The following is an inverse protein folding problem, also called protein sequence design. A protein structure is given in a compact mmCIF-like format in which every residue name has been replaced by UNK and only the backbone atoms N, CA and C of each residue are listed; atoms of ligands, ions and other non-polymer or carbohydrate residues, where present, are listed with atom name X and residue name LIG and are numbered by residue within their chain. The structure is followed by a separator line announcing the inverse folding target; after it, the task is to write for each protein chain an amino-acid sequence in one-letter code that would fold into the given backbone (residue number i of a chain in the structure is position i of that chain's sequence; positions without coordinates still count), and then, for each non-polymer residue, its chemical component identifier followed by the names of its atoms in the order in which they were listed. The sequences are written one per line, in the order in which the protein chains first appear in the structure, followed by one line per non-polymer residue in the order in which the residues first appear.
data_IF_240212611545
#
_entry.id   IF_240212611545
#
_cell.length_a   1.000
_cell.length_b   1.000
_cell.length_c   1.000
_cell.angle_alpha   90.00
_cell.angle_beta   90.00
_cell.angle_gamma   90.00
#
_symmetry.space_group_name_H-M   'P 1'
#
loop_
_entity.id
_entity.type
_entity.pdbx_description
1 polymer ?
#
# COMPACT_ATOMS: atom_id res chain seq x y z
N UNK A 1 20.24 41.37 -16.17
CA UNK A 1 20.12 40.78 -14.68
C UNK A 1 18.76 41.12 -14.41
N UNK A 2 17.71 39.92 -14.33
CA UNK A 2 16.41 40.20 -14.20
C UNK A 2 16.03 39.85 -12.82
N UNK A 3 16.03 40.50 -12.10
CA UNK A 3 15.98 40.74 -10.54
C UNK A 3 14.41 40.62 -10.26
N UNK A 4 13.42 39.92 -10.39
CA UNK A 4 11.96 39.66 -9.93
C UNK A 4 11.75 39.79 -8.63
N UNK A 5 11.74 40.79 -8.33
CA UNK A 5 12.13 40.83 -6.89
C UNK A 5 10.87 40.00 -5.76
N UNK A 6 9.65 40.08 -6.07
CA UNK A 6 8.37 40.33 -5.57
C UNK A 6 7.35 38.90 -6.35
N UNK A 7 7.97 37.77 -6.66
CA UNK A 7 7.36 36.71 -6.66
C UNK A 7 7.20 35.91 -5.94
N UNK A 8 6.20 35.26 -4.69
CA UNK A 8 6.26 34.63 -4.16
C UNK A 8 5.25 35.13 -2.22
N UNK A 9 4.67 34.68 -1.92
CA UNK A 9 4.20 35.15 -0.71
C UNK A 9 5.11 34.44 0.71
N UNK A 10 4.97 35.54 2.03
CA UNK A 10 5.49 35.24 3.03
C UNK A 10 4.46 34.01 3.48
N UNK A 11 5.37 32.48 4.46
CA UNK A 11 4.34 32.25 5.43
C UNK A 11 3.69 33.12 6.57
N UNK A 12 2.63 32.96 6.35
CA UNK A 12 2.26 33.96 7.84
C UNK A 12 2.34 33.21 9.04
N UNK A 13 3.24 32.56 9.43
CA UNK A 13 3.20 31.55 10.58
C UNK A 13 4.96 32.51 11.03
N UNK A 14 4.69 33.60 11.80
CA UNK A 14 5.58 34.16 12.46
C UNK A 14 7.31 33.91 12.67
N UNK A 15 7.26 32.06 12.80
CA UNK A 15 8.69 31.81 13.21
C UNK A 15 9.16 31.39 11.92
N UNK A 16 8.23 30.98 10.64
CA UNK A 16 8.73 30.67 9.48
C UNK A 16 9.32 32.18 8.77
N UNK A 17 8.01 32.81 8.07
CA UNK A 17 8.69 33.99 7.55
C UNK A 17 9.05 33.78 5.81
N UNK A 18 9.12 32.63 5.54
CA UNK A 18 9.76 32.00 4.50
C UNK A 18 8.68 32.68 3.01
N UNK A 19 9.97 33.30 2.23
CA UNK A 19 8.86 33.14 0.74
C UNK A 19 8.87 32.02 0.55
N UNK A 20 7.50 31.62 -0.06
CA UNK A 20 7.28 30.61 -0.79
C UNK A 20 6.53 30.86 -2.27
N UNK A 21 7.40 30.14 -3.61
CA UNK A 21 6.90 30.08 -4.70
C UNK A 21 5.72 29.77 -5.05
N UNK A 22 5.12 29.14 -4.52
CA UNK A 22 3.71 28.83 -4.22
C UNK A 22 2.86 28.54 -2.79
N UNK A 23 2.40 29.68 -2.94
CA UNK A 23 2.05 30.02 -1.63
C UNK A 23 0.64 29.02 -1.47
N UNK A 24 0.88 28.77 -0.30
CA UNK A 24 -0.71 27.60 -0.25
C UNK A 24 -1.85 28.41 0.49
N UNK A 25 -2.91 28.58 0.45
CA UNK A 25 -4.28 29.08 0.80
C UNK A 25 -4.43 28.09 2.26
N UNK A 26 -4.83 28.15 3.31
CA UNK A 26 -5.15 27.38 4.38
C UNK A 26 -6.60 27.40 4.12
N UNK A 27 -7.30 26.19 3.74
CA UNK A 27 -9.09 26.14 3.89
C UNK A 27 -9.72 26.91 4.85
N UNK A 28 -9.16 26.81 5.93
CA UNK A 28 -9.69 27.27 7.46
C UNK A 28 -9.72 28.55 7.68
N UNK A 29 -8.79 28.91 7.43
CA UNK A 29 -8.22 30.55 7.83
C UNK A 29 -7.96 31.64 6.68
N UNK A 30 -7.83 31.22 5.68
CA UNK A 30 -7.34 31.88 4.46
C UNK A 30 -6.43 32.50 4.23
N UNK A 31 -5.45 32.34 5.35
CA UNK A 31 -3.92 32.70 4.92
C UNK A 31 -2.85 31.85 4.10
N UNK A 32 -2.08 32.35 3.84
CA UNK A 32 -0.72 31.88 3.04
C UNK A 32 0.36 31.44 3.82
N UNK A 33 0.24 30.25 3.37
CA UNK A 33 1.52 29.25 4.19
C UNK A 33 2.48 28.41 2.87
N UNK A 34 3.40 28.30 3.51
CA UNK A 34 5.03 27.66 2.80
C UNK A 34 4.27 26.05 2.76
N UNK A 35 4.47 25.20 2.09
CA UNK A 35 4.43 23.82 2.23
C UNK A 35 4.38 22.92 3.38
N UNK A 36 5.55 23.40 3.98
CA UNK A 36 5.57 22.85 5.31
C UNK A 36 4.97 23.20 6.44
N UNK A 37 3.61 24.83 6.27
CA UNK A 37 3.32 25.06 7.65
C UNK A 37 1.74 25.17 6.79
N UNK A 38 1.27 24.82 5.47
CA UNK A 38 -0.07 24.48 5.33
C UNK A 38 -0.77 23.57 6.13
N UNK A 39 -0.44 22.24 6.50
CA UNK A 39 -1.00 21.57 7.80
C UNK A 39 -1.71 22.22 8.95
N UNK A 40 -3.16 22.28 9.28
CA UNK A 40 -3.45 22.66 10.24
C UNK A 40 -2.84 22.54 11.57
N UNK A 41 -2.54 21.35 11.53
CA UNK A 41 -1.62 21.13 12.81
C UNK A 41 -0.43 22.44 13.08
N UNK A 42 0.16 22.65 12.17
CA UNK A 42 1.48 23.31 11.84
C UNK A 42 1.07 25.03 12.10
N UNK A 43 0.36 25.18 11.62
CA UNK A 43 0.26 26.88 12.25
C UNK A 43 -1.00 27.01 13.00
N UNK A 44 -1.47 26.17 13.79
CA UNK A 44 -2.48 26.33 14.88
C UNK A 44 -3.60 27.15 14.37
N UNK A 45 -4.27 26.17 13.59
CA UNK A 45 -5.51 26.72 13.04
C UNK A 45 -6.37 27.16 13.66
N UNK A 46 -6.99 28.43 14.12
CA UNK A 46 -7.66 28.71 15.27
C UNK A 46 -9.41 28.26 14.34
N UNK A 47 -9.61 27.94 13.22
CA UNK A 47 -10.99 27.32 12.47
C UNK A 47 -10.27 26.17 12.04
N UNK A 48 -9.25 24.98 12.12
CA UNK A 48 -9.51 23.72 11.72
C UNK A 48 -10.59 23.03 12.15
N UNK A 49 -11.32 23.11 13.28
CA UNK A 49 -12.30 22.30 13.76
C UNK A 49 -13.67 22.36 13.04
N UNK A 50 -13.53 23.27 12.19
CA UNK A 50 -15.00 23.51 11.19
C UNK A 50 -14.72 22.88 9.84
N UNK A 51 -13.44 22.51 9.16
CA UNK A 51 -13.28 22.05 7.80
C UNK A 51 -12.82 20.43 8.10
N UNK A 52 -11.96 20.21 9.11
CA UNK A 52 -11.54 18.61 9.04
C UNK A 52 -13.01 17.60 9.54
N UNK A 53 -13.41 17.54 8.29
CA UNK A 53 -14.59 16.74 8.21
C UNK A 53 -13.84 15.18 7.73
N UNK A 54 -13.65 14.23 8.84
CA UNK A 54 -12.98 12.97 7.99
C UNK A 54 -14.60 12.14 8.16
N UNK A 55 -14.08 11.21 7.17
CA UNK A 55 -15.70 10.20 6.69
C UNK A 55 -14.94 8.90 7.26
N UNK A 56 -15.55 8.29 8.21
CA UNK A 56 -14.87 7.13 9.00
C UNK A 56 -15.71 5.97 7.58
N UNK A 57 -14.29 5.03 7.53
CA UNK A 57 -14.90 4.12 6.71
C UNK A 57 -15.43 2.50 7.80
N UNK A 58 -16.84 1.94 7.31
CA UNK A 58 -17.25 0.99 7.95
C UNK A 58 -16.29 -0.43 8.09
N UNK A 59 -16.03 -0.56 9.20
CA UNK A 59 -15.26 -2.62 8.76
C UNK A 59 -15.71 -3.50 8.22
N UNK A 60 -16.51 -3.71 8.22
CA UNK A 60 -17.81 -4.79 7.58
C UNK A 60 -17.73 -4.67 5.92
N UNK A 61 -18.58 -3.31 5.40
CA UNK A 61 -19.04 -3.31 4.06
C UNK A 61 -17.70 -2.70 3.75
N UNK A 62 -16.33 -1.84 3.57
CA UNK A 62 -15.36 -1.04 3.44
C UNK A 62 -15.95 0.50 2.51
N UNK A 63 -17.07 0.25 3.15
CA UNK A 63 -17.67 1.87 2.12
C UNK A 63 -17.77 3.05 2.93
N UNK A 64 -17.50 3.91 2.94
CA UNK A 64 -17.01 5.44 3.52
C UNK A 64 -18.60 5.78 4.02
N UNK A 65 -18.38 5.94 5.03
CA UNK A 65 -19.70 6.42 5.91
C UNK A 65 -20.12 7.80 5.65
N UNK A 66 -21.19 8.42 5.32
CA UNK A 66 -21.26 9.77 5.35
C UNK A 66 -21.78 9.97 7.02
N UNK A 67 -20.58 11.34 7.22
CA UNK A 67 -21.21 11.80 8.67
C UNK A 67 -21.09 13.38 8.44
N UNK A 68 -21.87 13.92 9.19
CA UNK A 68 -22.23 15.25 9.38
C UNK A 68 -21.29 16.40 9.61
N UNK A 69 -21.51 17.52 9.42
CA UNK A 69 -20.72 18.23 10.58
C UNK A 69 -20.78 18.72 12.10
N UNK A 70 -21.29 18.04 12.41
CA UNK A 70 -21.95 17.77 13.52
C UNK A 70 -22.89 16.48 14.15
N UNK A 71 -21.71 15.58 13.41
CA UNK A 71 -22.92 14.27 14.05
C UNK A 71 -21.74 13.08 14.07
N UNK A 72 -21.52 12.63 15.19
CA UNK A 72 -20.21 11.56 15.53
C UNK A 72 -19.99 10.37 14.40
N UNK A 73 -18.69 10.16 14.50
CA UNK A 73 -18.50 9.55 13.37
C UNK A 73 -18.84 8.20 13.97
N UNK A 74 -18.35 7.49 14.97
CA UNK A 74 -18.99 6.14 15.51
C UNK A 74 -20.49 6.05 15.56
N UNK A 75 -21.50 7.09 15.81
CA UNK A 75 -22.96 7.01 15.88
C UNK A 75 -23.54 6.50 14.53
N UNK A 76 -22.80 6.95 13.28
CA UNK A 76 -22.65 7.22 12.29
C UNK A 76 -22.78 5.86 11.83
N UNK A 77 -21.70 5.00 11.98
CA UNK A 77 -20.93 4.34 11.64
C UNK A 77 -21.80 2.78 12.25
N UNK A 78 -22.14 3.28 13.40
CA UNK A 78 -23.37 1.95 14.20
C UNK A 78 -24.65 2.05 13.61
N UNK A 79 -25.08 3.42 13.32
CA UNK A 79 -26.52 3.18 12.59
C UNK A 79 -26.17 2.75 11.22
N UNK A 80 -25.26 2.58 10.68
CA UNK A 80 -24.88 2.07 9.06
C UNK A 80 -25.13 0.95 9.22
N UNK A 81 -23.99 0.00 10.09
CA UNK A 81 -23.72 -0.96 10.70
C UNK A 81 -24.97 -1.80 10.72
N UNK A 82 -25.88 -0.75 11.79
CA UNK A 82 -27.34 -1.66 11.72
C UNK A 82 -28.58 -1.80 10.87
N UNK A 83 -28.46 -0.63 10.08
CA UNK A 83 -29.48 -0.71 9.40
C UNK A 83 -29.09 -0.89 7.80
N UNK A 84 -27.70 -0.07 7.29
CA UNK A 84 -27.84 -0.34 5.69
C UNK A 84 -26.31 -0.74 4.91
N UNK A 85 -26.13 -1.36 6.44
CA UNK A 85 -24.61 -2.21 6.27
C UNK A 85 -25.13 -3.69 4.96
N UNK A 86 -24.53 -3.47 3.87
CA UNK A 86 -24.95 -4.80 3.15
C UNK A 86 -23.79 -5.73 3.07
N UNK A 87 -23.20 -5.84 4.75
CA UNK A 87 -21.88 -6.90 5.09
C UNK A 87 -22.90 -8.06 5.31
N UNK A 88 -22.85 -9.03 3.70
CA UNK A 88 -22.73 -10.42 3.97
C UNK A 88 -21.68 -10.81 3.53
N UNK A 89 -20.11 -10.84 4.31
CA UNK A 89 -19.01 -11.38 4.08
C UNK A 89 -19.43 -12.74 4.23
N UNK A 90 -20.37 -13.42 4.63
CA UNK A 90 -20.73 -14.77 4.60
C UNK A 90 -21.29 -15.11 3.51
N UNK A 91 -22.23 -14.16 2.51
CA UNK A 91 -23.03 -14.40 1.13
C UNK A 91 -22.05 -14.64 -0.02
N UNK A 92 -20.82 -13.40 -0.25
CA UNK A 92 -20.39 -13.58 -0.87
C UNK A 92 -18.83 -14.20 -1.13
N UNK A 93 -18.37 -14.73 -0.23
CA UNK A 93 -17.36 -15.42 -0.28
C UNK A 93 -17.83 -17.40 -1.02
N UNK A 94 -18.33 -17.06 -1.98
CA UNK A 94 -19.20 -18.42 -2.74
C UNK A 94 -17.74 -18.84 -3.58
N UNK A 95 -17.22 -19.91 -3.21
CA UNK A 95 -16.72 -20.67 -3.00
C UNK A 95 -17.12 -20.99 -4.92
N UNK A 96 -16.92 -20.28 -6.07
CA UNK A 96 -17.31 -20.41 -7.17
C UNK A 96 -16.19 -21.06 -8.15
N UNK A 97 -15.03 -21.25 -7.90
CA UNK A 97 -13.98 -21.68 -8.72
C UNK A 97 -14.46 -23.59 -8.45
N UNK A 98 -15.26 -24.58 -8.91
CA UNK A 98 -15.22 -25.81 -8.82
C UNK A 98 -14.27 -26.45 -9.70
N UNK A 99 -13.66 -26.95 -9.36
CA UNK A 99 -12.74 -28.03 -10.06
C UNK A 99 -12.96 -28.93 -11.63
N UNK A 100 -12.63 -29.25 -12.63
CA UNK A 100 -12.99 -30.15 -13.43
C UNK A 100 -12.55 -31.61 -13.87
N UNK A 101 -12.05 -31.73 -12.78
CA UNK A 101 -11.72 -33.15 -12.75
C UNK A 101 -13.01 -34.09 -12.20
N UNK A 102 -13.15 -35.34 -13.22
CA UNK A 102 -14.03 -36.43 -12.95
C UNK A 102 -13.70 -36.40 -11.88
N UNK A 103 -14.80 -36.30 -10.50
CA UNK A 103 -14.85 -37.04 -9.27
C UNK A 103 -14.58 -36.18 -8.04
N UNK A 104 -13.81 -35.13 -8.69
CA UNK A 104 -13.77 -33.53 -7.89
C UNK A 104 -15.00 -33.00 -7.15
N UNK A 105 -15.40 -32.47 -6.36
CA UNK A 105 -16.00 -31.75 -6.03
C UNK A 105 -15.58 -30.25 -4.75
N UNK A 106 -14.23 -30.41 -4.91
CA UNK A 106 -13.70 -28.95 -4.08
C UNK A 106 -14.05 -27.89 -4.95
N UNK A 107 -13.80 -27.05 -4.68
CA UNK A 107 -14.05 -25.35 -4.24
C UNK A 107 -13.05 -24.47 -4.18
N UNK A 108 -12.39 -23.77 -4.98
CA UNK A 108 -11.48 -22.80 -4.52
C UNK A 108 -12.17 -21.22 -4.31
N UNK A 109 -11.60 -20.50 -3.66
CA UNK A 109 -12.04 -19.09 -3.18
C UNK A 109 -11.23 -18.23 -4.55
N UNK A 110 -9.71 -19.25 -5.16
CA UNK A 110 -8.77 -18.60 -6.00
C UNK A 110 -8.93 -19.40 -7.37
N UNK A 111 -9.53 -18.86 -8.55
CA UNK A 111 -9.49 -19.56 -9.98
C UNK A 111 -7.86 -20.03 -10.06
N UNK A 112 -7.45 -21.79 -10.00
CA UNK A 112 -6.55 -22.00 -10.27
C UNK A 112 -6.69 -22.72 -12.05
N UNK A 113 -5.99 -21.64 -12.57
CA UNK A 113 -6.45 -22.38 -14.41
C UNK A 113 -5.12 -23.12 -14.90
N UNK A 114 -5.18 -24.69 -15.38
CA UNK A 114 -4.03 -25.10 -15.96
C UNK A 114 -3.52 -24.00 -17.37
N UNK A 115 -2.46 -23.64 -17.32
CA UNK A 115 -1.88 -23.35 -18.67
C UNK A 115 -1.68 -24.11 -19.95
N UNK A 116 -2.11 -25.31 -19.99
CA UNK A 116 -2.46 -25.93 -20.91
C UNK A 116 -3.85 -26.01 -21.67
N UNK A 117 -4.40 -26.91 -20.78
CA UNK A 117 -6.28 -26.85 -21.32
C UNK A 117 -7.09 -25.62 -20.81
N UNK A 118 -6.14 -24.93 -19.90
CA UNK A 118 -7.27 -23.65 -19.55
C UNK A 118 -8.24 -24.08 -19.07
N UNK A 119 -8.12 -24.66 -17.64
CA UNK A 119 -9.48 -25.72 -16.79
C UNK A 119 -9.17 -25.21 -15.60
N UNK A 120 -10.35 -24.72 -14.82
CA UNK A 120 -10.15 -24.70 -13.47
C UNK A 120 -10.09 -26.00 -12.72
N UNK A 121 -9.02 -26.16 -11.81
CA UNK A 121 -9.01 -26.78 -10.78
C UNK A 121 -8.83 -26.79 -9.30
N UNK A 122 -8.81 -27.86 -8.67
CA UNK A 122 -8.44 -27.54 -7.04
C UNK A 122 -7.07 -27.56 -6.69
N UNK A 123 -6.78 -26.88 -5.43
CA UNK A 123 -5.03 -27.13 -5.29
C UNK A 123 -4.73 -28.76 -5.70
N UNK A 124 -5.32 -30.01 -5.34
CA UNK A 124 -4.79 -30.85 -5.84
C UNK A 124 -4.54 -31.46 -6.90
N UNK A 125 -5.59 -30.67 -7.48
CA UNK A 125 -5.37 -30.96 -9.65
C UNK A 125 -5.00 -29.96 -10.01
N UNK A 126 -4.06 -29.49 -9.12
CA UNK A 126 -3.37 -28.24 -10.24
C UNK A 126 -2.48 -28.77 -11.54
N UNK A 127 -1.59 -29.62 -11.06
CA UNK A 127 -0.55 -30.25 -12.29
C UNK A 127 -1.70 -31.28 -13.23
N UNK A 128 -0.40 -30.98 -14.24
CA UNK A 128 -0.69 -31.98 -15.20
C UNK A 128 -1.25 -33.31 -15.00
N UNK A 129 -0.62 -33.76 -14.20
CA UNK A 129 -1.02 -35.59 -13.92
C UNK A 129 -2.08 -35.70 -13.02
N UNK A 130 -2.95 -35.00 -12.54
CA UNK A 130 -3.62 -35.19 -11.55
C UNK A 130 -5.23 -35.04 -12.56
N UNK A 131 -5.24 -34.00 -13.01
CA UNK A 131 -6.26 -33.76 -14.06
C UNK A 131 -6.46 -34.75 -15.50
N UNK A 132 -5.31 -35.08 -15.89
CA UNK A 132 -5.21 -35.56 -16.83
C UNK A 132 -5.23 -34.47 -18.34
N UNK A 133 -4.07 -33.70 -17.93
CA UNK A 133 -4.46 -32.65 -18.60
C UNK A 133 -5.21 -33.11 -20.54
N UNK A 134 -5.76 -32.27 -20.82
CA UNK A 134 -5.73 -32.89 -22.44
C UNK A 134 -5.15 -31.98 -23.65
N UNK A 135 -4.16 -31.41 -22.98
CA UNK A 135 -3.30 -30.30 -23.99
C UNK A 135 -3.71 -28.95 -24.36
N UNK A 136 -3.34 -28.15 -25.24
CA UNK A 136 -3.72 -26.73 -25.69
C UNK A 136 -4.95 -27.30 -26.29
N UNK A 137 -5.32 -26.16 -26.03
CA UNK A 137 -6.85 -26.63 -27.03
C UNK A 137 -6.57 -26.07 -28.60
N UNK A 138 -6.89 -27.09 -29.28
CA UNK A 138 -6.45 -26.41 -30.58
C UNK A 138 -6.44 -25.25 -31.12
N UNK A 139 -5.80 -24.94 -31.99
CA UNK A 139 -6.40 -23.26 -32.53
C UNK A 139 -7.70 -23.14 -33.24
N UNK A 140 -8.34 -22.75 -32.21
CA UNK A 140 -9.61 -21.91 -32.90
C UNK A 140 -9.33 -21.45 -33.76
N UNK A 141 -9.65 -22.27 -34.99
CA UNK A 141 -10.24 -20.99 -35.93
C UNK A 141 -11.00 -20.14 -36.12
N UNK A 142 -10.36 -18.81 -36.05
CA UNK A 142 -11.13 -17.55 -35.91
C UNK A 142 -11.37 -17.01 -37.27
N UNK A 143 -11.94 -17.68 -38.52
CA UNK A 143 -11.84 -17.55 -39.67
C UNK A 143 -13.06 -16.87 -40.31
N UNK A 144 -13.55 -15.99 -39.07
CA UNK A 144 -15.14 -15.00 -39.23
C UNK A 144 -14.46 -13.78 -38.87
N UNK A 145 -13.58 -13.60 -37.98
CA UNK A 145 -13.45 -12.45 -37.24
C UNK A 145 -11.96 -11.61 -38.04
N UNK A 146 -10.73 -12.69 -38.63
CA UNK A 146 -9.56 -12.05 -39.62
C UNK A 146 -9.84 -11.15 -40.81
N UNK A 147 -11.44 -11.26 -41.54
CA UNK A 147 -11.15 -10.43 -42.84
C UNK A 147 -12.07 -8.98 -42.23
N UNK A 148 -12.04 -8.69 -41.44
CA UNK A 148 -12.65 -6.97 -41.01
C UNK A 148 -11.54 -5.93 -40.18
N UNK A 149 -10.29 -6.80 -39.89
CA UNK A 149 -9.35 -6.25 -39.32
C UNK A 149 -8.27 -6.09 -40.49
N UNK A 150 -7.81 -6.32 -41.60
CA UNK A 150 -6.93 -6.30 -42.84
C UNK A 150 -7.64 -5.00 -43.02
N UNK A 151 -9.28 -4.52 -43.01
CA UNK A 151 -9.59 -3.25 -43.85
C UNK A 151 -9.28 -1.68 -43.50
N UNK A 152 -8.91 -2.33 -41.87
CA UNK A 152 -8.23 -0.97 -41.47
C UNK A 152 -6.64 -0.33 -41.40
N UNK A 153 -5.44 -1.28 -41.88
CA UNK A 153 -4.54 -0.97 -41.51
C UNK A 153 -3.50 -0.34 -42.81
N UNK A 154 -4.13 0.17 -43.43
CA UNK A 154 -3.89 1.08 -44.54
C UNK A 154 -3.62 2.19 -44.28
N UNK A 155 -3.48 2.82 -42.91
CA UNK A 155 -2.90 4.50 -42.69
C UNK A 155 -2.88 4.81 -41.31
N UNK A 156 -1.81 4.45 -41.03
CA UNK A 156 -1.00 5.77 -39.97
C UNK A 156 0.34 4.91 -39.81
N UNK A 157 1.53 5.49 -40.15
CA UNK A 157 2.57 4.92 -39.94
C UNK A 157 2.67 6.38 -38.92
N UNK A 158 3.19 6.50 -37.46
CA UNK A 158 4.16 7.12 -36.43
C UNK A 158 4.74 6.71 -35.82
N UNK A 159 6.07 6.61 -35.46
CA UNK A 159 6.96 6.28 -34.94
C UNK A 159 7.22 6.89 -33.56
N UNK A 160 7.31 6.25 -32.16
CA UNK A 160 7.26 7.01 -30.91
C UNK A 160 8.81 7.13 -30.69
N UNK A 161 9.52 8.55 -30.75
CA UNK A 161 11.06 8.85 -29.89
C UNK A 161 10.99 8.15 -28.92
N UNK A 162 11.40 6.94 -28.15
CA UNK A 162 11.33 6.54 -26.76
C UNK A 162 13.47 6.53 -26.63
N UNK A 163 13.81 7.36 -26.90
CA UNK A 163 15.47 7.62 -26.45
C UNK A 163 15.67 7.46 -24.93
N UNK A 164 14.72 8.24 -24.04
CA UNK A 164 14.68 8.93 -22.80
C UNK A 164 14.68 7.87 -21.80
N UNK A 165 13.40 6.98 -21.97
CA UNK A 165 13.12 5.73 -21.11
C UNK A 165 13.70 4.00 -21.45
N UNK A 166 14.49 4.12 -22.83
CA UNK A 166 15.58 3.44 -23.11
C UNK A 166 16.87 3.14 -22.11
N UNK A 167 17.01 4.59 -21.59
CA UNK A 167 18.52 4.91 -21.52
C UNK A 167 18.47 4.61 -19.66
N UNK A 168 16.83 4.81 -19.18
CA UNK A 168 16.39 4.73 -18.20
C UNK A 168 16.48 3.37 -17.90
N UNK A 169 16.17 2.35 -18.47
CA UNK A 169 15.68 1.13 -18.27
C UNK A 169 16.87 0.45 -18.47
N UNK A 170 18.14 0.86 -18.83
CA UNK A 170 19.54 0.34 -19.41
C UNK A 170 20.59 0.85 -18.52
N UNK A 171 20.01 1.77 -17.57
CA UNK A 171 21.03 1.70 -16.17
C UNK A 171 20.49 1.38 -15.01
N UNK A 172 18.75 1.18 -15.06
CA UNK A 172 18.52 0.67 -13.90
C UNK A 172 19.12 -0.58 -14.09
N UNK A 173 19.33 -1.57 -14.84
CA UNK A 173 19.83 -2.71 -15.52
C UNK A 173 20.91 -3.02 -15.13
N UNK A 174 21.82 -1.93 -15.56
CA UNK A 174 23.37 -2.31 -15.15
C UNK A 174 23.63 -2.04 -13.36
N UNK A 175 22.66 -1.15 -12.43
CA UNK A 175 22.82 -1.00 -10.97
C UNK A 175 22.64 -2.58 -10.51
N UNK A 176 21.62 -3.30 -11.04
CA UNK A 176 20.96 -4.20 -10.37
C UNK A 176 22.26 -5.78 -10.82
N UNK A 177 23.78 -5.32 -11.89
CA UNK A 177 24.36 -6.48 -12.59
C UNK A 177 25.60 -6.23 -11.60
N UNK A 178 25.92 -4.67 -11.15
CA UNK A 178 27.09 -5.03 -10.48
C UNK A 178 26.93 -5.06 -9.42
N UNK A 179 25.68 -5.53 -8.60
CA UNK A 179 25.75 -6.50 -7.77
C UNK A 179 25.58 -8.26 -7.65
N UNK A 180 25.06 -8.46 -8.81
CA UNK A 180 25.39 -9.65 -9.14
C UNK A 180 26.74 -10.46 -9.36
N UNK A 181 28.06 -9.80 -10.17
CA UNK A 181 29.36 -9.88 -10.19
C UNK A 181 29.98 -10.37 -8.79
N UNK A 182 29.08 -10.29 -7.95
CA UNK A 182 29.83 -10.57 -6.39
C UNK A 182 29.05 -11.41 -5.54
N UNK A 183 27.39 -11.64 -5.98
CA UNK A 183 27.10 -12.42 -5.55
C UNK A 183 27.07 -13.59 -6.11
N UNK A 184 27.46 -13.90 -7.19
CA UNK A 184 27.38 -15.45 -8.29
C UNK A 184 28.61 -16.38 -7.46
N UNK A 185 29.18 -16.37 -6.47
CA UNK A 185 30.07 -16.86 -6.31
C UNK A 185 29.98 -17.58 -4.38
N UNK A 186 29.44 -16.89 -4.17
CA UNK A 186 28.83 -17.14 -2.98
C UNK A 186 27.67 -18.36 -2.50
N UNK A 187 28.45 -19.11 -1.54
CA UNK A 187 27.56 -20.19 -1.26
C UNK A 187 26.11 -19.80 -0.53
N UNK A 188 24.95 -20.71 -1.08
CA UNK A 188 23.47 -20.33 -0.35
C UNK A 188 23.72 -19.28 1.44
N UNK A 189 24.68 -20.74 2.06
CA UNK A 189 24.40 -20.49 3.04
C UNK A 189 25.84 -18.99 3.91
N UNK A 190 26.60 -18.46 3.03
CA UNK A 190 27.54 -17.56 3.39
C UNK A 190 26.33 -16.25 2.91
N UNK A 191 25.69 -16.15 2.01
CA UNK A 191 24.53 -15.14 1.89
C UNK A 191 23.68 -14.93 2.82
N UNK A 192 22.87 -16.04 2.90
CA UNK A 192 22.30 -15.96 4.79
C UNK A 192 23.14 -15.64 5.77
N UNK A 193 24.13 -15.80 6.24
CA UNK A 193 25.19 -15.34 7.02
C UNK A 193 25.32 -13.88 6.81
N UNK A 194 25.28 -13.04 5.71
CA UNK A 194 25.71 -11.87 5.41
C UNK A 194 24.33 -10.91 5.57
N UNK A 195 23.25 -11.88 5.16
CA UNK A 195 22.24 -11.09 5.38
C UNK A 195 21.89 -10.50 6.67
N UNK A 196 21.78 -12.08 7.79
CA UNK A 196 21.80 -12.08 9.10
C UNK A 196 22.26 -10.99 9.99
N UNK A 197 23.85 -10.81 9.42
CA UNK A 197 24.96 -9.44 10.06
C UNK A 197 24.42 -8.28 9.76
N UNK A 198 23.82 -8.22 8.87
CA UNK A 198 23.05 -6.86 8.31
C UNK A 198 22.52 -6.38 9.06
N UNK A 199 21.11 -7.80 9.80
CA UNK A 199 20.37 -7.24 10.03
C UNK A 199 20.33 -6.95 11.50
N UNK A 200 21.19 -7.57 12.09
CA UNK A 200 21.94 -7.33 13.63
C UNK A 200 22.45 -6.24 14.07
N UNK A 201 23.23 -5.80 12.92
CA UNK A 201 23.57 -4.53 12.85
C UNK A 201 22.94 -3.34 12.85
N UNK A 202 21.78 -3.48 11.78
CA UNK A 202 20.55 -2.57 11.78
C UNK A 202 19.45 -2.94 12.81
N UNK A 203 19.36 -3.82 14.29
CA UNK A 203 18.90 -3.94 14.80
C UNK A 203 19.64 -3.25 16.22
N UNK A 204 21.11 -3.45 16.39
CA UNK A 204 21.53 -2.64 16.99
C UNK A 204 21.65 -1.06 17.32
N UNK A 205 21.93 -0.65 15.71
CA UNK A 205 21.81 0.65 15.75
C UNK A 205 20.27 1.28 15.55
N UNK A 206 19.07 0.75 15.68
CA UNK A 206 17.96 1.08 15.85
C UNK A 206 17.97 0.83 17.77
N UNK A 207 18.56 0.35 18.10
CA UNK A 207 18.47 -0.33 20.23
C UNK A 207 19.71 1.43 19.99
N UNK A 208 20.47 1.66 19.66
CA UNK A 208 20.94 2.24 20.24
C UNK A 208 20.54 4.06 20.27
N UNK A 209 19.85 4.10 19.16
CA UNK A 209 19.17 5.21 18.82
C UNK A 209 17.76 5.86 20.20
N UNK A 210 17.37 4.35 20.70
CA UNK A 210 16.26 4.42 21.86
C UNK A 210 17.04 4.42 22.78
N UNK A 211 18.50 4.05 23.08
CA UNK A 211 18.69 4.12 24.19
C UNK A 211 19.46 5.42 24.10
N UNK A 212 19.75 6.63 23.76
CA UNK A 212 20.29 8.01 23.85
C UNK A 212 18.95 8.80 24.38
N UNK A 213 17.35 8.62 24.09
CA UNK A 213 16.78 8.73 24.96
C UNK A 213 16.77 8.57 26.26
N UNK A 214 17.22 8.06 26.58
CA UNK A 214 16.75 7.09 28.45
C UNK A 214 17.75 7.43 29.09
N UNK A 215 18.86 8.47 29.19
CA UNK A 215 19.81 8.33 30.45
C UNK A 215 20.14 9.54 30.33
N UNK A 216 18.85 10.49 31.24
CA UNK A 216 18.45 11.96 31.70
C UNK A 216 16.73 11.83 32.51
N UNK A 217 17.07 11.44 33.63
CA UNK A 217 16.42 11.63 35.44
C UNK A 217 16.11 10.55 36.22
N UNK A 218 16.75 10.24 36.60
CA UNK A 218 16.37 11.28 38.34
C UNK A 218 15.85 10.06 39.19
N UNK A 219 16.66 9.85 40.31
CA UNK A 219 16.29 9.35 41.56
C UNK A 219 14.62 9.43 42.14
N UNK A 220 13.51 8.70 42.32
CA UNK A 220 12.79 8.94 43.67
C UNK A 220 11.79 7.35 43.88
N UNK A 221 11.86 6.49 44.45
CA UNK A 221 10.81 5.49 44.31
C UNK A 221 11.18 5.55 45.98
N UNK A 222 9.97 5.83 46.90
CA UNK A 222 9.77 5.69 48.54
C UNK A 222 9.16 4.41 48.68
N UNK A 223 9.98 3.45 49.17
CA UNK A 223 9.37 2.18 49.25
C UNK A 223 8.65 1.85 50.86
N UNK A 224 7.24 1.95 50.38
CA UNK A 224 6.41 1.95 52.11
C UNK A 224 6.17 0.33 51.63
N UNK A 225 6.75 0.02 53.91
CA UNK A 225 6.56 -1.44 53.82
C UNK A 225 4.74 -1.55 53.91
N UNK A 226 4.62 -3.10 53.28
CA UNK A 226 3.27 -3.33 53.51
C UNK A 226 3.26 -5.21 53.68
N UNK A 227 3.72 -4.95 55.04
CA UNK A 227 3.32 -6.33 55.84
C UNK A 227 2.25 -6.74 55.46
N UNK A 228 1.91 -8.34 55.64
CA UNK A 228 1.02 -8.75 55.68
C UNK A 228 0.50 -10.66 55.42
N UNK A 229 1.62 -10.82 56.48
CA UNK A 229 0.69 -11.96 56.95
C UNK A 229 0.82 -13.39 55.80
N UNK A 230 1.87 -13.60 56.15
CA UNK A 230 1.21 -15.65 55.62
C UNK A 230 1.21 -16.24 57.13
N UNK A 231 -0.08 -16.91 57.37
CA UNK A 231 -0.50 -18.03 57.54
C UNK A 231 -1.66 -18.55 57.44
N UNK A 232 -1.26 -20.49 57.22
CA UNK A 232 -2.13 -21.57 57.64
C UNK A 232 -3.84 -21.26 57.57
N UNK A 233 -4.20 -22.25 56.70
CA UNK A 233 -5.01 -23.18 56.92
C UNK A 233 -4.76 -24.06 55.62
#
# INVERSE_FOLDING_TARGET
MAEFPDLGAHCAFEQCGLLDFLPARCNACNKEFCQTHVAYDQHECESAHLKDIRVPVCPLCSKPVPTGRNENADLKVSEHIDRDCQADPAKKIAYKNRCSVKGCRKKELIPITCPDCRQNFCITHRHTTDHKCPGPPPPQCFSRLAAEARRTQSQKGAKPDTSSDEALARALQLAMNDQEGSRANLSPEELDRRLAMQLQQEENQRRNLVGSVGAAGGSNRNRRSRDNQCCVS
#
